data_IF_207452950046
#
_entry.id   IF_207452950046
#
_cell.length_a   1.000
_cell.length_b   1.000
_cell.length_c   1.000
_cell.angle_alpha   90.00
_cell.angle_beta   90.00
_cell.angle_gamma   90.00
#
_symmetry.space_group_name_H-M   'P 1'
#
loop_
_entity.id
_entity.type
_entity.pdbx_description
1 polymer ?
#
# COMPACT_ATOMS: atom_id res chain seq x y z
N UNK A 1 4.86 13.19 12.95
CA UNK A 1 4.98 13.81 11.72
C UNK A 1 5.27 13.07 10.44
N UNK A 2 5.44 13.28 9.42
CA UNK A 2 5.82 12.45 8.20
C UNK A 2 6.64 10.97 7.86
N UNK A 3 7.20 11.35 8.84
CA UNK A 3 8.17 9.90 9.04
C UNK A 3 7.66 8.40 9.48
N UNK A 4 7.05 8.81 10.77
CA UNK A 4 5.90 7.68 10.78
C UNK A 4 4.80 6.94 9.98
N UNK A 5 4.12 8.16 9.07
CA UNK A 5 2.90 7.60 8.04
C UNK A 5 3.92 6.79 7.08
N UNK A 6 4.86 7.86 6.09
CA UNK A 6 5.24 6.75 5.24
C UNK A 6 6.19 5.03 5.92
N UNK A 7 6.75 5.23 7.14
CA UNK A 7 7.07 3.73 7.51
C UNK A 7 5.81 3.01 7.78
N UNK A 8 5.00 3.23 8.18
CA UNK A 8 3.64 2.63 8.69
C UNK A 8 3.09 1.74 7.17
N UNK A 9 3.03 2.96 5.87
CA UNK A 9 2.76 2.86 4.57
C UNK A 9 3.75 1.70 3.87
N UNK A 10 4.78 2.10 3.88
CA UNK A 10 5.68 1.41 3.18
C UNK A 10 5.54 0.09 3.82
N UNK A 11 5.35 -0.39 4.83
CA UNK A 11 5.46 -1.57 5.23
C UNK A 11 4.37 -2.46 5.26
N UNK A 12 3.27 -1.38 5.21
CA UNK A 12 1.93 -2.60 4.56
C UNK A 12 2.53 -2.84 2.87
N UNK A 13 2.61 -1.77 2.11
CA UNK A 13 3.00 -1.84 0.58
C UNK A 13 3.79 -3.28 0.33
N UNK A 14 5.18 -3.36 1.12
CA UNK A 14 6.09 -4.15 1.20
C UNK A 14 5.73 -5.71 2.20
N UNK A 15 4.28 -5.55 2.32
CA UNK A 15 4.12 -7.09 3.36
C UNK A 15 4.54 -7.62 4.33
N UNK A 16 4.99 -6.59 4.97
CA UNK A 16 5.23 -6.62 6.69
C UNK A 16 7.33 -6.54 6.66
N UNK A 17 7.27 -6.14 5.28
CA UNK A 17 8.85 -5.93 5.17
C UNK A 17 9.53 -5.00 6.30
N UNK A 18 9.47 -4.95 7.35
CA UNK A 18 9.79 -3.26 8.35
C UNK A 18 11.20 -2.96 7.13
N UNK A 19 12.51 -3.96 7.43
CA UNK A 19 13.53 -3.43 7.19
C UNK A 19 14.09 -2.28 5.57
N UNK A 20 13.05 -3.45 4.49
CA UNK A 20 12.83 -2.59 3.02
C UNK A 20 12.03 -1.51 3.17
N UNK A 21 10.86 -1.25 4.25
CA UNK A 21 10.17 -0.23 3.52
C UNK A 21 11.22 0.86 4.82
N UNK A 22 11.93 0.55 5.63
CA UNK A 22 12.62 1.98 6.26
C UNK A 22 13.85 2.13 5.63
N UNK A 23 14.27 1.23 4.40
CA UNK A 23 15.14 1.56 3.45
C UNK A 23 14.13 2.74 2.43
N UNK A 24 13.41 2.47 1.98
CA UNK A 24 12.53 2.75 1.53
C UNK A 24 12.08 4.58 1.84
N UNK A 25 11.86 4.67 2.56
CA UNK A 25 11.59 5.58 3.50
C UNK A 25 12.67 6.36 3.46
N UNK A 26 13.76 6.02 3.60
CA UNK A 26 14.96 6.61 3.87
C UNK A 26 15.38 7.40 2.00
N UNK A 27 15.26 6.31 1.00
CA UNK A 27 15.23 7.28 -0.06
C UNK A 27 14.51 8.21 -0.66
N UNK A 28 12.58 7.88 -0.23
CA UNK A 28 12.13 8.92 -0.75
C UNK A 28 12.60 10.17 -0.04
N UNK A 29 12.90 10.13 1.54
CA UNK A 29 13.48 11.64 2.40
C UNK A 29 14.54 12.13 1.36
N UNK A 30 15.34 11.32 1.22
CA UNK A 30 16.50 11.86 0.61
C UNK A 30 15.57 12.30 -0.70
N UNK A 31 15.42 12.13 -1.60
CA UNK A 31 14.36 12.42 -2.87
C UNK A 31 13.67 13.79 -2.51
N UNK A 32 12.86 13.56 -1.83
CA UNK A 32 12.01 14.74 -1.34
C UNK A 32 13.05 16.10 -0.73
N UNK A 33 13.88 16.01 0.07
CA UNK A 33 15.15 17.12 0.42
C UNK A 33 15.65 17.53 -0.93
N UNK A 34 16.39 16.79 -2.07
CA UNK A 34 16.99 17.16 -3.53
C UNK A 34 15.36 17.99 -3.76
N UNK A 35 14.16 17.74 -4.23
CA UNK A 35 13.06 18.35 -4.79
C UNK A 35 12.57 18.91 -4.22
N UNK A 36 12.82 19.12 -2.85
CA UNK A 36 11.74 20.66 -2.35
C UNK A 36 12.11 21.76 -2.82
N UNK A 37 12.99 22.33 -3.07
CA UNK A 37 13.17 23.46 -3.99
C UNK A 37 11.89 23.61 -5.11
N UNK A 38 11.74 22.70 -5.78
CA UNK A 38 10.42 22.46 -6.91
C UNK A 38 9.60 22.63 -6.02
N UNK A 39 9.21 22.02 -5.12
CA UNK A 39 7.99 21.75 -4.48
C UNK A 39 6.77 23.16 -4.39
N UNK A 40 5.97 22.86 -5.08
CA UNK A 40 5.03 24.57 -5.62
C UNK A 40 4.33 24.37 -4.64
N UNK A 41 3.87 23.59 -4.03
CA UNK A 41 2.80 23.53 -2.83
C UNK A 41 1.00 23.04 -3.72
N UNK A 42 0.98 22.48 -4.94
CA UNK A 42 0.19 22.51 -5.69
C UNK A 42 -0.75 21.12 -5.28
N UNK A 43 0.09 20.18 -4.53
CA UNK A 43 -0.26 19.21 -3.69
C UNK A 43 -0.16 18.73 -2.29
N UNK A 44 -0.65 18.67 -1.27
CA UNK A 44 -0.51 18.10 0.28
C UNK A 44 1.21 17.34 0.32
N UNK A 45 1.45 18.04 0.95
CA UNK A 45 3.21 17.36 1.01
C UNK A 45 3.23 16.21 1.17
N UNK A 46 2.19 15.48 2.07
CA UNK A 46 1.44 14.14 2.08
C UNK A 46 2.02 13.40 1.53
N UNK A 47 1.06 14.31 0.35
CA UNK A 47 0.48 13.03 -0.83
C UNK A 47 2.01 13.10 -2.05
N UNK A 48 2.46 14.42 -1.76
CA UNK A 48 4.08 14.56 -2.91
C UNK A 48 4.97 13.57 -1.94
N UNK A 49 4.94 13.34 -0.50
CA UNK A 49 5.78 12.68 -0.12
C UNK A 49 5.72 10.78 -0.52
N UNK A 50 4.23 10.51 -0.56
CA UNK A 50 3.72 9.40 -0.89
C UNK A 50 3.72 9.21 -2.13
N UNK A 51 4.32 10.35 -3.32
CA UNK A 51 4.30 9.69 -4.69
C UNK A 51 6.02 9.34 -4.61
N UNK A 52 6.53 9.96 -3.93
CA UNK A 52 8.07 9.60 -3.69
C UNK A 52 8.48 8.41 -3.11
N UNK A 53 7.82 8.43 -2.71
CA UNK A 53 7.88 6.86 -1.92
C UNK A 53 7.38 5.80 -2.63
N UNK A 54 6.72 6.13 -3.13
CA UNK A 54 5.96 4.60 -4.83
C UNK A 54 6.89 4.47 -5.52
N UNK A 55 7.51 5.52 -6.20
CA UNK A 55 8.32 5.43 -7.44
C UNK A 55 9.45 5.01 -6.89
N UNK A 56 9.97 5.19 -5.62
CA UNK A 56 11.06 4.68 -4.98
C UNK A 56 10.54 2.72 -5.00
N UNK A 57 9.53 2.13 -4.83
CA UNK A 57 8.79 1.25 -4.47
C UNK A 57 8.88 0.53 -5.75
N UNK A 58 7.82 1.16 -6.86
CA UNK A 58 8.30 1.21 -7.98
C UNK A 58 9.26 0.49 -8.47
N UNK A 59 10.63 1.43 -8.52
CA UNK A 59 11.64 0.66 -9.03
C UNK A 59 12.08 -0.05 -8.87
N UNK A 60 12.35 -0.95 -7.70
CA UNK A 60 12.54 -1.92 -6.85
C UNK A 60 11.78 -3.24 -7.44
N UNK A 61 10.42 -3.22 -7.68
CA UNK A 61 9.38 -4.11 -8.24
C UNK A 61 9.69 -4.60 -9.24
N UNK A 62 9.41 -5.64 -9.54
CA UNK A 62 9.80 -6.30 -10.77
C UNK A 62 8.70 -5.97 -11.33
N UNK A 63 8.04 -5.90 -13.18
CA UNK A 63 7.30 -5.63 -13.18
C UNK A 63 5.68 -6.20 -12.85
N UNK A 64 4.58 -5.51 -12.31
CA UNK A 64 3.53 -6.08 -11.29
C UNK A 64 2.70 -7.19 -12.46
N UNK A 65 2.72 -8.61 -11.94
CA UNK A 65 1.80 -9.41 -12.73
C UNK A 65 0.71 -8.97 -13.41
N UNK A 66 0.03 -8.73 -14.68
CA UNK A 66 -1.18 -8.97 -15.01
C UNK A 66 -2.39 -9.92 -14.08
N UNK A 67 -1.86 -11.26 -14.19
CA UNK A 67 -2.60 -11.84 -13.46
C UNK A 67 -2.34 -12.54 -11.99
N UNK A 68 -3.43 -12.49 -11.44
CA UNK A 68 -3.45 -13.04 -9.45
C UNK A 68 -2.45 -14.34 -9.56
N UNK A 69 -1.91 -13.83 -8.74
CA UNK A 69 -0.53 -14.62 -8.32
C UNK A 69 -0.97 -15.55 -7.33
N UNK A 70 -1.20 -16.75 -7.05
CA UNK A 70 -1.43 -17.21 -5.86
C UNK A 70 -0.25 -17.02 -4.50
N UNK A 71 -0.82 -16.66 -3.31
CA UNK A 71 -0.41 -16.44 -2.23
C UNK A 71 0.67 -17.25 -1.49
N UNK A 72 1.96 -16.88 -1.55
CA UNK A 72 2.86 -17.86 -0.56
C UNK A 72 2.18 -18.01 0.81
N UNK A 73 2.10 -19.16 1.06
CA UNK A 73 1.74 -19.57 2.51
C UNK A 73 2.50 -18.80 3.69
N UNK A 74 1.43 -18.25 4.34
CA UNK A 74 1.59 -17.34 5.66
C UNK A 74 2.35 -18.54 6.67
N UNK A 75 3.27 -18.27 7.51
CA UNK A 75 3.19 -18.95 8.39
C UNK A 75 2.52 -19.01 9.81
N UNK A 76 2.09 -20.06 10.15
CA UNK A 76 1.00 -20.13 11.59
C UNK A 76 1.59 -19.96 12.33
N UNK A 77 1.10 -18.46 13.32
CA UNK A 77 1.61 -18.24 14.64
C UNK A 77 0.25 -18.40 14.97
N UNK A 78 0.97 -18.64 16.49
CA UNK A 78 -0.67 -18.74 17.60
C UNK A 78 0.23 -17.75 18.84
N UNK A 79 -0.90 -16.59 18.67
CA UNK A 79 -1.14 -15.42 19.37
C UNK A 79 -1.88 -14.45 19.81
N UNK A 80 -2.19 -13.83 20.27
CA UNK A 80 -3.14 -13.37 21.07
C UNK A 80 -4.43 -12.50 20.12
N UNK A 81 -5.42 -12.50 20.75
CA UNK A 81 -6.73 -12.01 19.95
C UNK A 81 -6.15 -10.61 18.70
N UNK A 82 -6.24 -9.65 19.21
CA UNK A 82 -5.49 -8.49 19.00
C UNK A 82 -4.26 -8.97 17.65
N UNK A 83 -3.15 -9.58 17.81
CA UNK A 83 -2.29 -9.89 17.03
C UNK A 83 -2.83 -10.53 15.57
N UNK A 84 -3.69 -11.75 16.38
CA UNK A 84 -4.80 -12.69 15.11
C UNK A 84 -5.36 -11.76 13.87
N UNK A 85 -5.97 -10.46 14.74
CA UNK A 85 -6.53 -9.52 13.39
C UNK A 85 -5.56 -8.98 12.47
N UNK A 86 -4.87 -8.49 13.47
CA UNK A 86 -3.56 -7.76 11.98
C UNK A 86 -2.86 -8.85 11.06
N UNK A 87 -2.69 -10.02 11.89
CA UNK A 87 -2.49 -11.22 10.94
C UNK A 87 -3.56 -11.21 9.90
N UNK A 88 -4.42 -11.55 10.48
CA UNK A 88 -5.79 -11.69 9.49
C UNK A 88 -6.04 -10.52 8.61
N UNK A 89 -5.84 -9.68 8.67
CA UNK A 89 -5.68 -8.50 7.66
C UNK A 89 -4.59 -8.48 6.75
N UNK A 90 -3.23 -8.91 6.82
CA UNK A 90 -2.11 -8.90 6.75
C UNK A 90 -2.65 -10.16 5.14
N UNK A 91 -2.98 -10.99 5.86
CA UNK A 91 -3.46 -12.40 4.83
C UNK A 91 -4.63 -12.10 4.00
N UNK A 92 -5.35 -11.26 3.91
CA UNK A 92 -6.44 -10.98 3.33
C UNK A 92 -6.05 -10.01 2.38
N UNK A 93 -5.12 -9.19 3.06
CA UNK A 93 -4.50 -8.07 1.99
C UNK A 93 -3.47 -8.71 0.72
N UNK A 94 -2.71 -10.02 1.67
CA UNK A 94 -1.71 -10.65 0.62
C UNK A 94 -2.78 -11.53 -0.68
N UNK A 95 -4.26 -11.91 -0.50
CA UNK A 95 -4.93 -12.40 -1.36
C UNK A 95 -5.46 -11.36 -2.70
N UNK A 96 -5.27 -9.95 -2.19
CA UNK A 96 -5.86 -9.22 -3.03
C UNK A 96 -4.15 -9.35 -4.48
N UNK A 97 -4.60 -9.23 -5.36
CA UNK A 97 -3.86 -8.47 -6.85
C UNK A 97 -3.16 -7.18 -6.14
N UNK A 98 -1.75 -7.31 -6.45
CA UNK A 98 -0.60 -6.57 -6.47
C UNK A 98 -1.46 -4.93 -6.60
N UNK A 99 -1.83 -4.71 -7.55
CA UNK A 99 -2.20 -3.26 -7.95
C UNK A 99 -3.84 -2.94 -7.05
N UNK A 100 -4.67 -4.29 -6.98
CA UNK A 100 -5.52 -4.13 -6.06
C UNK A 100 -5.37 -3.71 -4.47
N UNK A 101 -4.43 -4.03 -3.87
CA UNK A 101 -3.85 -4.10 -2.65
C UNK A 101 -3.19 -2.84 -2.20
N UNK A 102 -1.94 -2.30 -3.64
CA UNK A 102 -1.86 -1.02 -3.46
C UNK A 102 -2.41 0.19 -3.93
N UNK A 103 -3.65 -0.12 -4.68
CA UNK A 103 -4.66 1.06 -4.87
C UNK A 103 -5.33 1.08 -3.49
N UNK A 104 -6.10 -0.05 -2.50
CA UNK A 104 -6.87 -0.01 -1.41
C UNK A 104 -6.17 0.43 -0.53
N UNK A 105 -4.61 0.52 -0.17
CA UNK A 105 -3.83 1.08 0.62
C UNK A 105 -3.54 2.42 0.65
N UNK A 106 -3.41 3.10 -0.29
CA UNK A 106 -3.52 4.19 -0.63
C UNK A 106 -4.81 5.16 -0.57
N UNK A 107 -5.70 4.38 -0.86
CA UNK A 107 -7.09 5.55 -0.26
C UNK A 107 -7.20 5.45 1.22
N UNK A 108 -7.48 3.87 1.68
CA UNK A 108 -8.10 4.02 2.98
C UNK A 108 -6.26 4.14 4.02
N UNK A 109 -5.52 3.61 3.66
CA UNK A 109 -4.00 3.82 4.69
C UNK A 109 -3.33 5.07 4.59
N UNK A 110 -3.25 5.54 3.66
CA UNK A 110 -2.99 7.34 3.28
C UNK A 110 -4.10 8.47 3.20
N UNK A 111 -5.54 7.94 3.19
CA UNK A 111 -6.36 8.81 3.07
C UNK A 111 -5.89 9.74 1.69
N UNK A 112 -5.86 8.81 0.61
CA UNK A 112 -5.49 9.51 -0.47
C UNK A 112 -7.37 9.42 -1.15
N UNK A 113 -7.43 10.83 -1.88
CA UNK A 113 -8.93 10.35 -2.46
C UNK A 113 -8.28 9.26 -4.18
N UNK A 114 -9.07 9.24 -4.62
CA UNK A 114 -9.10 8.24 -6.24
C UNK A 114 -8.18 9.05 -6.92
N UNK A 115 -8.38 10.13 -6.96
CA UNK A 115 -7.24 10.82 -7.56
C UNK A 115 -6.16 11.27 -7.78
N UNK A 116 -5.55 11.48 -6.08
CA UNK A 116 -4.33 11.40 -6.00
C UNK A 116 -3.64 9.63 -5.76
N UNK A 117 -4.52 9.32 -5.74
CA UNK A 117 -3.72 7.40 -5.60
C UNK A 117 -3.68 6.69 -6.81
N UNK A 118 -4.14 8.01 -8.07
CA UNK A 118 -4.22 7.74 -9.75
C UNK A 118 -2.74 8.44 -10.06
N UNK A 119 -3.04 9.46 -9.74
CA UNK A 119 -1.06 10.32 -9.69
C UNK A 119 0.00 9.59 -9.15
N UNK A 120 -0.25 8.74 -7.95
CA UNK A 120 0.84 8.28 -7.43
C UNK A 120 0.66 6.89 -7.87
N UNK A 121 -0.09 6.12 -8.61
CA UNK A 121 0.62 5.04 -9.15
C UNK A 121 0.55 4.92 -10.69
N UNK A 122 -0.02 6.12 -11.35
CA UNK A 122 0.60 6.45 -12.78
C UNK A 122 -0.62 5.60 -13.43
N UNK A 123 -1.83 5.59 -13.05
CA UNK A 123 -2.81 4.40 -13.61
C UNK A 123 -4.02 6.15 -14.12
N UNK A 124 -5.28 5.17 -14.69
CA UNK A 124 -6.19 5.95 -15.17
C UNK A 124 -7.36 6.01 -13.58
N UNK A 125 -7.78 7.40 -13.23
CA UNK A 125 -8.65 7.34 -12.21
C UNK A 125 -9.78 6.26 -12.08
N UNK A 126 -10.35 6.04 -13.43
CA UNK A 126 -11.44 4.70 -13.60
C UNK A 126 -10.60 3.48 -13.42
N UNK A 127 -9.49 3.43 -13.77
CA UNK A 127 -9.00 2.00 -13.66
C UNK A 127 -8.22 2.30 -11.55
N UNK A 128 -8.14 3.01 -11.10
CA UNK A 128 -7.88 3.10 -10.07
C UNK A 128 -9.52 2.69 -8.90
N UNK A 129 -10.88 3.19 -9.51
CA UNK A 129 -11.75 2.94 -8.91
C UNK A 129 -12.09 1.59 -8.93
N UNK A 130 -11.84 1.16 -10.35
CA UNK A 130 -12.23 -0.10 -10.46
C UNK A 130 -11.45 -1.13 -9.70
N UNK A 131 -10.00 -1.02 -9.44
CA UNK A 131 -9.06 -1.56 -8.51
C UNK A 131 -9.47 -1.60 -6.83
N UNK A 132 -9.77 -0.61 -6.26
CA UNK A 132 -10.36 -0.27 -5.00
C UNK A 132 -11.57 -1.35 -5.43
N UNK A 133 -12.76 -0.81 -5.81
CA UNK A 133 -13.89 -1.76 -5.80
C UNK A 133 -13.68 -3.50 -5.91
N UNK A 134 -12.90 -3.50 -6.27
CA UNK A 134 -12.30 -5.12 -6.15
C UNK A 134 -12.02 -5.77 -5.21
N UNK A 135 -11.22 -4.90 -4.97
CA UNK A 135 -10.14 -4.76 -3.87
C UNK A 135 -10.76 -5.18 -2.88
N UNK A 136 -12.05 -4.04 -2.60
CA UNK A 136 -12.97 -4.13 -0.99
C UNK A 136 -13.49 -5.24 -1.35
N UNK A 137 -14.29 -5.84 -2.54
CA UNK A 137 -14.62 -6.87 -2.77
C UNK A 137 -14.34 -8.06 -2.44
N UNK A 138 -13.32 -8.68 -2.35
CA UNK A 138 -12.64 -9.19 -2.17
C UNK A 138 -12.41 -9.74 -0.50
N UNK A 139 -12.29 -8.42 0.08
CA UNK A 139 -11.65 -8.09 1.38
C UNK A 139 -12.30 -8.61 2.19
N UNK A 140 -14.15 -7.94 2.12
CA UNK A 140 -15.30 -8.32 2.16
C UNK A 140 -15.36 -9.97 2.06
N UNK A 141 -15.56 -10.58 1.17
CA UNK A 141 -15.69 -12.06 0.75
C UNK A 141 -14.52 -12.29 1.90
N UNK A 142 -13.67 -11.94 2.29
CA UNK A 142 -12.89 -13.10 2.71
C UNK A 142 -13.16 -13.00 4.40
N UNK A 143 -12.94 -11.48 4.79
CA UNK A 143 -13.40 -11.39 6.21
C UNK A 143 -14.71 -11.86 6.53
N UNK A 144 -15.90 -12.23 5.88
CA UNK A 144 -17.15 -12.94 6.15
C UNK A 144 -16.73 -14.31 6.12
N UNK A 145 -16.31 -14.43 5.55
CA UNK A 145 -15.87 -16.15 5.77
C UNK A 145 -15.24 -16.86 6.89
N UNK A 146 -14.31 -16.10 7.64
CA UNK A 146 -13.50 -15.73 9.07
C UNK A 146 -14.87 -15.14 10.00
N UNK A 147 -15.94 -14.58 10.29
CA UNK A 147 -17.81 -14.36 10.84
C UNK A 147 -17.99 -15.64 11.14
N UNK A 148 -17.89 -16.62 9.78
CA UNK A 148 -18.96 -17.54 9.46
C UNK A 148 -18.98 -18.41 10.90
N UNK A 149 -19.60 -18.44 11.64
CA UNK A 149 -19.35 -19.73 12.52
C UNK A 149 -19.07 -21.51 11.75
#
# INVERSE_FOLDING_TARGET
>A
AHQGYLRKLLTRLCQGDAARADDLAQEAFVKAWRALPGFRGEARLRTWLTRLAYSALSAERAPLPLADAPPEDAPDSDFAPALHRRLDLQRALALLAPRERDALLLCYGADLSHGEAAEVLGLPLGTVKTQVLRARHKLKQHLQAWEAP
#
